data_IF_826053191980
#
_entry.id   IF_826053191980
#
_cell.length_a   1.000
_cell.length_b   1.000
_cell.length_c   1.000
_cell.angle_alpha   90.00
_cell.angle_beta   90.00
_cell.angle_gamma   90.00
#
_symmetry.space_group_name_H-M   'P 1'
#
loop_
_entity.id
_entity.type
_entity.pdbx_description
1 polymer ?
#
# COMPACT_ATOMS: atom_id res chain seq x y z
N UNK A 1 -10.48 7.59 -14.21
CA UNK A 1 -9.44 9.07 -14.28
C UNK A 1 -7.80 8.55 -14.12
N UNK A 2 -6.64 8.95 -15.13
CA UNK A 2 -5.31 8.90 -14.62
C UNK A 2 -4.53 10.32 -14.58
N UNK A 3 -3.16 10.12 -13.86
CA UNK A 3 -1.93 11.06 -13.58
C UNK A 3 -0.91 10.54 -14.19
N UNK A 4 0.00 11.11 -14.70
CA UNK A 4 1.47 10.57 -15.28
C UNK A 4 2.62 11.77 -14.71
N UNK A 5 3.48 11.12 -13.98
CA UNK A 5 4.63 11.12 -13.52
C UNK A 5 6.13 10.99 -14.68
N UNK A 6 6.26 11.92 -15.56
CA UNK A 6 7.77 11.31 -16.69
C UNK A 6 8.83 11.91 -15.19
N UNK A 7 10.08 11.23 -15.40
CA UNK A 7 11.32 11.29 -15.40
C UNK A 7 11.73 11.31 -14.40
N UNK A 8 10.96 10.56 -13.30
CA UNK A 8 11.04 10.60 -12.04
C UNK A 8 12.49 10.19 -11.11
N UNK A 9 13.29 10.98 -10.60
CA UNK A 9 14.47 10.74 -10.30
C UNK A 9 14.57 9.68 -9.38
N UNK A 10 14.20 8.49 -9.18
CA UNK A 10 14.10 7.46 -8.53
C UNK A 10 14.05 6.10 -8.97
N UNK A 11 14.45 4.67 -8.66
CA UNK A 11 14.60 3.55 -9.46
C UNK A 11 13.24 3.39 -9.31
N UNK A 12 12.83 2.38 -10.56
CA UNK A 12 11.37 1.79 -10.92
C UNK A 12 10.96 0.72 -9.59
N UNK A 13 12.61 0.29 -8.98
CA UNK A 13 12.14 -1.09 -8.01
C UNK A 13 11.93 -0.04 -6.33
N UNK A 14 12.31 0.80 -5.79
CA UNK A 14 11.79 1.38 -4.63
C UNK A 14 10.80 2.14 -4.78
N UNK A 15 10.30 2.49 -5.80
CA UNK A 15 8.55 3.20 -6.33
C UNK A 15 7.36 2.18 -5.93
N UNK A 16 8.32 0.75 -6.71
CA UNK A 16 7.29 -0.26 -7.05
C UNK A 16 6.84 -0.51 -5.70
N UNK A 17 7.76 -0.68 -4.49
CA UNK A 17 7.72 -1.50 -3.16
C UNK A 17 6.52 -0.52 -2.67
N UNK A 18 6.49 0.99 -2.91
CA UNK A 18 5.35 1.47 -1.71
C UNK A 18 4.48 1.63 -2.95
N UNK A 19 4.41 1.77 -4.40
CA UNK A 19 3.12 1.25 -4.82
C UNK A 19 2.29 -0.03 -4.66
N UNK A 20 3.00 -0.99 -4.35
CA UNK A 20 2.30 -1.99 -3.69
C UNK A 20 1.70 -2.22 -2.20
N UNK A 21 1.98 -0.81 -1.47
CA UNK A 21 1.02 -0.62 0.06
C UNK A 21 0.12 0.04 -0.62
N UNK A 22 -0.60 0.63 -1.75
CA UNK A 22 -0.78 1.00 -1.83
C UNK A 22 -2.80 0.98 -2.79
N UNK A 23 -2.03 0.27 -3.91
CA UNK A 23 -3.06 -0.32 -5.16
C UNK A 23 -4.29 -1.08 -4.39
N UNK A 24 -5.34 -0.89 -4.92
CA UNK A 24 -6.62 -1.57 -4.39
C UNK A 24 -7.41 -0.53 -3.44
N UNK A 25 -6.43 0.36 -2.55
CA UNK A 25 -6.89 1.08 -1.23
C UNK A 25 -7.82 2.88 -1.83
N UNK A 26 -8.65 2.65 -1.19
CA UNK A 26 -9.11 4.08 -1.36
C UNK A 26 -8.30 5.20 -1.47
N UNK A 27 -8.46 5.96 -2.19
CA UNK A 27 -7.47 7.54 -1.99
C UNK A 27 -7.32 8.08 -0.17
N UNK A 28 -8.51 7.91 0.31
CA UNK A 28 -8.18 8.80 1.76
C UNK A 28 -7.05 7.82 2.21
N UNK A 29 -7.17 6.74 1.97
CA UNK A 29 -6.40 5.63 3.11
C UNK A 29 -5.28 5.53 2.49
N UNK A 30 -5.27 5.50 1.26
CA UNK A 30 -3.56 5.66 0.43
C UNK A 30 -3.10 6.97 0.66
N UNK A 31 -3.47 8.03 1.24
CA UNK A 31 -3.00 9.23 1.45
C UNK A 31 -2.51 9.18 2.82
N UNK A 32 -3.11 8.69 3.66
CA UNK A 32 -2.77 8.25 5.17
C UNK A 32 -1.54 7.59 5.16
N UNK A 33 -1.56 6.03 4.37
CA UNK A 33 -0.18 5.37 4.37
C UNK A 33 0.91 5.90 3.97
N UNK A 34 0.44 6.87 2.60
CA UNK A 34 1.40 7.36 1.97
C UNK A 34 2.07 8.48 2.98
N UNK A 35 1.73 9.12 3.70
CA UNK A 35 2.14 10.49 4.47
C UNK A 35 3.26 9.58 5.70
N UNK A 36 3.08 8.41 6.01
CA UNK A 36 3.67 7.86 7.46
C UNK A 36 4.57 6.83 6.84
N UNK A 37 4.97 6.48 6.07
CA UNK A 37 5.79 5.56 5.15
C UNK A 37 7.47 6.23 4.90
N UNK A 38 8.15 5.59 5.59
CA UNK A 38 9.75 6.19 5.79
C UNK A 38 10.61 5.95 4.63
N UNK A 39 9.93 6.35 3.32
CA UNK A 39 10.68 5.92 1.69
C UNK A 39 10.45 7.04 0.34
N UNK A 40 11.21 7.15 0.00
CA UNK A 40 11.43 8.58 -0.68
C UNK A 40 10.42 8.31 -1.76
N UNK A 41 9.74 7.60 -2.33
CA UNK A 41 8.66 6.88 -3.13
C UNK A 41 7.38 7.57 -2.35
N UNK A 42 7.56 7.55 -1.29
CA UNK A 42 5.86 7.48 -0.17
C UNK A 42 5.24 9.26 -0.63
N UNK A 43 6.17 10.07 -0.65
CA UNK A 43 6.45 11.43 -1.04
C UNK A 43 6.34 11.73 -2.63
N UNK A 44 6.80 10.98 -3.59
CA UNK A 44 6.71 11.02 -5.05
C UNK A 44 5.03 10.76 -5.22
N UNK A 45 4.97 9.59 -4.74
CA UNK A 45 3.62 8.92 -5.19
C UNK A 45 2.38 9.90 -4.82
N UNK A 46 2.16 10.70 -3.25
CA UNK A 46 1.31 11.04 -2.38
C UNK A 46 1.21 12.33 -3.40
N UNK A 47 1.98 13.18 -4.31
CA UNK A 47 1.61 13.98 -5.41
C UNK A 47 1.09 14.01 -6.28
N UNK A 48 1.19 12.86 -6.73
CA UNK A 48 0.97 12.04 -8.09
C UNK A 48 -0.90 11.40 -7.59
N UNK A 49 -0.63 11.29 -6.61
CA UNK A 49 -2.13 10.72 -5.89
C UNK A 49 -3.01 12.10 -5.94
N UNK A 50 -2.48 12.96 -5.09
CA UNK A 50 -3.47 14.55 -4.72
C UNK A 50 -4.21 15.00 -6.52
N UNK A 51 -2.75 15.32 -7.37
CA UNK A 51 -2.73 15.38 -8.44
C UNK A 51 -4.48 14.68 -9.53
N UNK A 52 -4.02 13.45 -9.06
CA UNK A 52 -5.05 12.65 -9.73
C UNK A 52 -6.61 12.27 -9.08
N UNK A 53 -6.61 12.80 -7.91
CA UNK A 53 -7.57 13.12 -7.04
C UNK A 53 -8.50 14.84 -7.41
N UNK A 54 -7.56 15.64 -7.66
CA UNK A 54 -7.80 17.00 -8.32
C UNK A 54 -8.71 17.14 -9.61
N UNK A 55 -8.01 16.38 -10.56
CA UNK A 55 -8.31 15.81 -11.96
C UNK A 55 -10.20 15.37 -11.91
N UNK A 56 -10.03 14.50 -11.33
CA UNK A 56 -11.40 13.77 -10.86
C UNK A 56 -12.45 14.89 -10.52
N UNK A 57 -12.19 15.64 -9.46
CA UNK A 57 -12.74 16.39 -9.01
C UNK A 57 -13.25 17.64 -9.79
N UNK A 58 -12.23 18.53 -10.77
CA UNK A 58 -12.25 19.57 -11.25
C UNK A 58 -12.77 18.97 -13.19
N UNK A 59 -12.70 17.42 -13.69
CA UNK A 59 -13.29 17.51 -14.87
C UNK A 59 -14.45 15.90 -14.93
N UNK A 60 -14.77 15.93 -13.73
CA UNK A 60 -15.52 15.01 -13.81
C UNK A 60 -16.64 15.25 -12.70
N UNK A 61 -16.08 16.04 -11.49
CA UNK A 61 -16.93 16.45 -10.60
C UNK A 61 -17.50 15.51 -9.71
N UNK A 62 -16.38 14.41 -9.47
CA UNK A 62 -16.31 12.97 -8.62
C UNK A 62 -16.14 13.41 -7.14
N UNK A 63 -16.71 13.18 -6.24
CA UNK A 63 -16.28 12.76 -4.55
C UNK A 63 -15.07 12.55 -4.61
N UNK A 64 -13.40 12.70 -3.65
CA UNK A 64 -12.69 12.32 -3.39
C UNK A 64 -13.03 10.95 -2.42
N UNK A 65 -13.96 10.51 -1.99
CA UNK A 65 -14.47 9.47 -0.99
C UNK A 65 -14.92 8.57 -1.75
N UNK A 66 -15.27 8.52 -2.87
CA UNK A 66 -15.78 6.97 -3.75
C UNK A 66 -14.63 6.74 -4.72
N UNK A 67 -13.56 7.35 -4.75
CA UNK A 67 -12.49 7.18 -5.20
C UNK A 67 -11.57 6.13 -4.85
N UNK A 68 -11.21 5.19 -5.67
CA UNK A 68 -9.84 4.11 -5.22
C UNK A 68 -8.65 3.86 -6.26
N UNK A 69 -8.13 3.29 -5.80
CA UNK A 69 -6.66 3.78 -6.84
C UNK A 69 -6.74 2.36 -7.39
N UNK A 70 -7.34 1.80 -8.51
CA UNK A 70 -7.64 1.18 -9.73
C UNK A 70 -5.93 0.28 -9.69
N UNK A 71 -4.79 1.45 -10.63
CA UNK A 71 -3.78 0.38 -10.85
C UNK A 71 -2.90 1.38 -10.72
N UNK A 72 -1.63 1.42 -9.98
CA UNK A 72 -0.17 1.95 -10.01
C UNK A 72 0.60 1.39 -11.62
N UNK A 73 1.14 2.08 -12.09
CA UNK A 73 2.07 1.40 -12.70
C UNK A 73 3.67 2.11 -12.68
N UNK A 74 4.51 1.60 -12.45
CA UNK A 74 5.85 2.24 -12.18
C UNK A 74 6.93 1.79 -13.48
N UNK A 75 6.67 2.48 -14.58
CA UNK A 75 7.87 1.94 -15.78
C UNK A 75 9.57 2.60 -15.76
N UNK A 76 10.20 1.41 -16.28
CA UNK A 76 11.59 2.19 -16.39
C UNK A 76 11.57 3.38 -17.11
N UNK A 77 12.56 4.57 -16.52
CA UNK A 77 13.08 5.64 -17.59
C UNK A 77 14.13 5.63 -18.16
N UNK A 78 14.41 6.76 -19.02
CA UNK A 78 16.25 6.97 -19.56
C UNK A 78 17.25 6.92 -18.12
N UNK A 79 17.44 6.09 -18.65
CA UNK A 79 18.63 5.70 -17.46
C UNK A 79 20.26 6.41 -18.14
N UNK A 80 20.75 6.66 -17.14
CA UNK A 80 22.16 7.74 -17.35
C UNK A 80 22.90 6.68 -17.12
N UNK A 81 24.09 6.44 -17.65
CA UNK A 81 25.23 5.84 -18.25
C UNK A 81 26.47 6.51 -17.50
N UNK A 82 26.98 6.14 -16.25
CA UNK A 82 27.98 6.90 -15.82
C UNK A 82 29.29 6.00 -15.38
N UNK A 83 30.42 6.65 -15.37
CA UNK A 83 31.51 5.74 -15.47
C UNK A 83 31.93 5.61 -13.43
N UNK A 84 32.96 4.87 -13.19
CA UNK A 84 33.37 4.63 -12.08
C UNK A 84 35.19 4.21 -12.09
N UNK A 85 36.13 4.80 -11.87
CA UNK A 85 37.43 4.14 -12.02
C UNK A 85 37.56 3.11 -11.09
N UNK A 86 38.21 2.09 -11.40
CA UNK A 86 38.61 1.11 -10.33
C UNK A 86 40.09 1.08 -10.53
N UNK A 87 40.02 -0.16 -9.15
CA UNK A 87 41.89 -0.69 -9.34
C UNK A 87 42.35 -1.42 -10.25
N UNK A 88 43.16 -1.49 -10.72
CA UNK A 88 44.12 -1.83 -12.63
C UNK A 88 43.50 -1.33 -13.71
N UNK A 89 43.27 0.24 -13.49
CA UNK A 89 43.34 0.68 -14.78
C UNK A 89 41.35 0.05 -15.19
N UNK A 90 40.53 -0.50 -14.26
CA UNK A 90 39.44 -0.85 -14.87
C UNK A 90 38.29 -0.01 -14.39
N UNK A 91 37.09 0.04 -15.11
CA UNK A 91 36.03 0.96 -15.06
C UNK A 91 34.50 0.08 -14.83
N UNK A 92 33.73 0.64 -13.77
CA UNK A 92 32.77 0.03 -13.94
C UNK A 92 31.48 0.84 -14.37
N UNK A 93 30.43 0.35 -14.77
CA UNK A 93 29.17 1.73 -14.95
C UNK A 93 28.24 1.95 -13.90
N UNK A 94 27.90 2.82 -13.63
CA UNK A 94 26.84 3.34 -13.01
C UNK A 94 25.69 3.62 -13.20
N UNK A 95 24.42 3.18 -13.26
CA UNK A 95 23.13 3.30 -13.85
C UNK A 95 22.50 4.75 -13.29
N UNK A 96 22.13 5.50 -13.22
CA UNK A 96 21.32 6.84 -12.43
C UNK A 96 19.89 6.28 -13.38
N UNK A 97 19.22 5.52 -13.12
CA UNK A 97 17.95 5.24 -13.22
C UNK A 97 16.30 6.45 -12.85
N UNK A 98 15.98 6.35 -13.59
CA UNK A 98 14.49 7.51 -13.92
C UNK A 98 13.65 6.07 -13.97
N UNK A 99 12.55 6.84 -13.28
CA UNK A 99 11.27 6.08 -13.39
C UNK A 99 9.91 7.44 -14.46
N UNK A 100 8.62 6.30 -14.57
CA UNK A 100 7.64 6.86 -15.39
C UNK A 100 6.33 6.02 -14.21
N UNK A 101 5.87 6.55 -13.72
CA UNK A 101 4.85 6.51 -12.59
C UNK A 101 3.01 7.00 -13.41
N UNK A 102 2.28 6.12 -13.44
CA UNK A 102 0.93 6.14 -13.77
C UNK A 102 0.63 5.60 -12.89
N UNK A 103 -0.43 6.65 -12.44
CA UNK A 103 -1.85 6.54 -11.77
C UNK A 103 -3.06 6.46 -12.06
N UNK A 104 -4.16 5.33 -12.07
CA UNK A 104 -5.11 5.06 -12.05
C UNK A 104 -6.15 5.17 -10.99
N UNK A 105 -7.17 6.06 -11.05
CA UNK A 105 -7.94 5.74 -9.89
C UNK A 105 -9.67 5.72 -10.62
N UNK A 106 -10.45 4.74 -10.16
CA UNK A 106 -11.61 4.49 -10.68
C UNK A 106 -13.23 5.26 -9.47
N UNK A 107 -13.92 4.83 -10.12
CA UNK A 107 -15.26 5.77 -9.01
C UNK A 107 -15.14 3.75 -8.75
N UNK A 108 -15.73 3.85 -7.54
CA UNK A 108 -16.41 3.02 -6.60
C UNK A 108 -17.74 2.30 -7.08
N UNK A 109 -18.05 1.63 -7.88
CA UNK A 109 -19.33 1.79 -8.38
C UNK A 109 -19.94 0.64 -6.99
N UNK A 110 -21.07 1.28 -6.45
CA UNK A 110 -21.97 0.07 -5.55
C UNK A 110 -22.22 -0.80 -5.89
N UNK A 111 -21.39 -1.91 -6.19
CA UNK A 111 -21.59 -3.43 -5.96
C UNK A 111 -22.45 -3.23 -4.86
N UNK A 112 -23.92 -3.34 -4.12
CA UNK A 112 -24.59 -3.93 -2.96
C UNK A 112 -23.40 -4.60 -2.03
N UNK A 113 -23.50 -4.31 -0.68
CA UNK A 113 -22.69 -4.72 0.34
C UNK A 113 -23.86 -6.41 0.54
N UNK A 114 -22.64 -7.35 0.45
CA UNK A 114 -23.35 -8.73 0.61
C UNK A 114 -23.42 -8.34 2.50
N UNK A 115 -24.70 -9.03 2.74
CA UNK A 115 -25.09 -8.64 4.15
C UNK A 115 -24.29 -8.99 5.58
N UNK A 116 -23.97 -8.08 6.00
CA UNK A 116 -23.06 -8.24 7.50
C UNK A 116 -24.22 -9.60 7.78
N UNK A 117 -23.16 -10.86 8.45
CA UNK A 117 -24.18 -12.07 9.27
C UNK A 117 -24.13 -10.97 10.26
N UNK A 118 -25.40 -11.03 11.11
CA UNK A 118 -25.25 -10.16 12.27
C UNK A 118 -25.00 -11.15 13.36
N UNK A 119 -24.29 -10.81 13.80
CA UNK A 119 -23.75 -10.99 15.42
C UNK A 119 -24.79 -10.35 16.54
N UNK A 120 -25.95 -10.95 16.33
CA UNK A 120 -26.87 -10.65 17.65
C UNK A 120 -27.43 -11.85 17.59
N UNK A 121 -27.25 -12.65 18.82
CA UNK A 121 -27.78 -13.75 19.60
C UNK A 121 -27.31 -13.47 20.78
N UNK A 122 -27.66 -12.65 21.67
CA UNK A 122 -27.83 -12.56 23.26
C UNK A 122 -29.33 -13.28 23.90
N UNK A 123 -28.93 -14.67 24.56
CA UNK A 123 -29.92 -14.65 25.55
C UNK A 123 -29.16 -16.33 26.22
N UNK A 124 -29.20 -16.26 27.37
CA UNK A 124 -29.12 -17.09 29.04
C UNK A 124 -30.26 -18.45 28.81
N UNK A 125 -29.87 -19.32 29.00
CA UNK A 125 -29.28 -19.61 30.54
C UNK A 125 -29.28 -21.68 30.52
N UNK A 126 -28.99 -22.40 31.56
CA UNK A 126 -28.40 -21.93 32.78
C UNK A 126 -27.16 -23.16 33.24
N UNK A 127 -26.38 -23.32 33.88
CA UNK A 127 -25.70 -24.51 34.90
C UNK A 127 -25.40 -25.45 34.10
N UNK A 128 -23.86 -25.83 34.68
CA UNK A 128 -23.79 -27.20 35.29
C UNK A 128 -22.09 -27.45 34.89
N UNK A 129 -21.12 -27.29 36.31
CA UNK A 129 -20.19 -27.84 36.67
C UNK A 129 -18.98 -27.34 36.42
N UNK A 130 -17.37 -27.63 37.31
CA UNK A 130 -16.63 -27.20 37.91
C UNK A 130 -16.05 -28.42 37.21
N UNK A 131 -14.84 -28.05 37.26
CA UNK A 131 -13.30 -29.34 36.61
C UNK A 131 -12.38 -28.53 37.90
N UNK A 132 -11.80 -30.05 38.56
CA UNK A 132 -10.98 -29.46 39.63
C UNK A 132 -9.76 -29.37 39.32
N UNK A 133 -8.54 -28.26 39.95
CA UNK A 133 -7.28 -28.70 39.51
C UNK A 133 -6.53 -29.74 40.18
N UNK A 134 -5.73 -30.74 39.26
CA UNK A 134 -4.69 -31.46 39.80
C UNK A 134 -3.90 -31.43 40.76
N UNK A 135 -4.07 -32.83 42.15
CA UNK A 135 -3.10 -31.84 42.88
C UNK A 135 -1.92 -32.75 42.62
N UNK A 136 -0.66 -32.72 43.42
CA UNK A 136 0.54 -32.95 43.26
C UNK A 136 1.03 -34.29 44.31
N UNK A 137 1.02 -35.29 43.70
CA UNK A 137 1.36 -36.74 44.45
C UNK A 137 2.74 -36.58 44.97
N UNK A 138 2.85 -36.29 45.94
CA UNK A 138 4.35 -36.65 47.11
C UNK A 138 4.52 -38.22 47.26
N UNK A 139 5.54 -38.59 47.07
CA UNK A 139 6.34 -39.43 47.18
C UNK A 139 6.58 -39.88 48.43
N UNK A 140 6.12 -40.87 49.03
CA UNK A 140 6.97 -41.24 50.10
C UNK A 140 6.83 -43.20 49.97
N UNK A 141 8.38 -43.38 49.91
CA UNK A 141 8.58 -45.19 49.96
C UNK A 141 9.26 -45.49 51.49
N UNK A 142 9.06 -46.42 51.74
CA UNK A 142 9.61 -47.18 52.76
C UNK A 142 11.34 -47.63 53.03
#
# INVERSE_FOLDING_TARGET
MQAVLRQTRISPKKANLVAGLVRGKNVEDALAILKFTPKKGAGILAKVVKSAAANAENNFKQDKNSLFIKEIIVNEGITYKRSLPCSRGRMHPILKRNSHITVKLDAKADLKPEPKIQEKAEAETPATEEKPKPKKKSLKKS
#
